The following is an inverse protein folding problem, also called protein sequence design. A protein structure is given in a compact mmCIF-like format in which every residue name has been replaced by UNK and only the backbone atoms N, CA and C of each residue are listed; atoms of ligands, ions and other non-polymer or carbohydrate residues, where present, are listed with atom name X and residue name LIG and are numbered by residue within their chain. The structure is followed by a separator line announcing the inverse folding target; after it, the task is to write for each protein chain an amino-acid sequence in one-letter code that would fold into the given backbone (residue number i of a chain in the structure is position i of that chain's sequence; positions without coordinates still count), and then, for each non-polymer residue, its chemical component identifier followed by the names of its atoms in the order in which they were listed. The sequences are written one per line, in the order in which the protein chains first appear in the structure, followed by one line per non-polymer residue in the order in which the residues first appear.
data_IF_700333521382
#
_entry.id   IF_700333521382
#
_cell.length_a   1.000
_cell.length_b   1.000
_cell.length_c   1.000
_cell.angle_alpha   90.00
_cell.angle_beta   90.00
_cell.angle_gamma   90.00
#
_symmetry.space_group_name_H-M   'P 1'
#
loop_
_entity.id
_entity.type
_entity.pdbx_description
1 polymer ?
#
# COMPACT_ATOMS: atom_id res chain seq x y z
N UNK A 1 -17.60 48.94 40.41
CA UNK A 1 -17.26 49.32 39.02
C UNK A 1 -15.54 48.88 39.17
N UNK A 2 -15.16 49.59 40.18
CA UNK A 2 -13.28 49.38 40.01
C UNK A 2 -12.84 47.46 40.43
N UNK A 3 -13.18 47.18 40.99
CA UNK A 3 -12.76 45.91 41.12
C UNK A 3 -13.55 44.96 40.49
N UNK A 4 -14.19 45.26 39.23
CA UNK A 4 -15.21 44.11 38.45
C UNK A 4 -13.91 44.36 37.74
N UNK A 5 -13.68 45.45 36.71
CA UNK A 5 -12.18 46.08 36.09
C UNK A 5 -11.33 44.82 36.58
N UNK A 6 -10.78 45.13 37.48
CA UNK A 6 -9.68 44.34 38.00
C UNK A 6 -9.26 42.95 37.94
N UNK A 7 -10.92 42.52 38.15
CA UNK A 7 -11.07 40.87 37.64
C UNK A 7 -10.97 40.45 36.28
N UNK A 8 -11.63 41.02 35.49
CA UNK A 8 -12.01 40.97 34.00
C UNK A 8 -10.60 41.40 33.90
N UNK A 9 -9.43 42.08 33.92
CA UNK A 9 -8.57 42.35 33.31
C UNK A 9 -7.43 41.04 33.77
N UNK A 10 -7.58 40.95 35.29
CA UNK A 10 -7.08 39.21 35.44
C UNK A 10 -7.89 37.96 34.53
N UNK A 11 -8.57 38.01 34.22
CA UNK A 11 -9.42 36.89 33.59
C UNK A 11 -8.65 36.49 32.79
N UNK A 12 -8.45 37.57 31.50
CA UNK A 12 -7.79 38.08 30.05
C UNK A 12 -6.67 37.52 29.91
N UNK A 13 -5.90 38.67 31.12
CA UNK A 13 -4.51 38.26 31.24
C UNK A 13 -4.19 36.37 31.52
N UNK A 14 -4.85 35.69 32.73
CA UNK A 14 -4.91 34.29 32.43
C UNK A 14 -5.22 33.77 31.18
N UNK A 15 -5.80 33.78 30.39
CA UNK A 15 -6.51 33.33 29.54
C UNK A 15 -5.62 33.06 28.15
N UNK A 16 -5.01 35.01 28.03
CA UNK A 16 -4.19 34.68 27.25
C UNK A 16 -2.35 33.91 28.07
N UNK A 17 -2.20 33.39 28.86
CA UNK A 17 -1.21 33.15 29.35
C UNK A 17 -1.70 31.49 29.40
N UNK A 18 -2.55 31.26 29.40
CA UNK A 18 -3.16 29.51 29.45
C UNK A 18 -2.56 29.46 27.87
N UNK A 19 -3.37 30.01 27.14
CA UNK A 19 -3.02 29.69 25.68
C UNK A 19 -2.15 29.90 24.68
N UNK A 20 -0.98 30.57 25.59
CA UNK A 20 0.38 30.71 25.16
C UNK A 20 1.55 28.94 25.39
N UNK A 21 0.71 28.86 26.80
CA UNK A 21 1.72 27.81 27.24
C UNK A 21 1.14 26.35 26.78
N UNK A 22 0.01 26.21 26.28
CA UNK A 22 -0.65 25.13 25.59
C UNK A 22 -0.19 24.62 24.58
N UNK A 23 0.57 25.71 23.88
CA UNK A 23 1.58 25.35 22.72
C UNK A 23 3.00 24.67 23.21
N UNK A 24 2.88 23.51 23.18
CA UNK A 24 4.12 22.85 22.83
C UNK A 24 5.08 22.94 21.79
N UNK A 25 5.94 23.65 22.06
CA UNK A 25 7.42 24.27 20.98
C UNK A 25 7.63 22.41 20.18
N UNK A 26 6.57 22.48 19.16
CA UNK A 26 7.38 21.37 18.01
C UNK A 26 8.70 21.57 17.92
N UNK A 27 9.36 20.37 18.55
CA UNK A 27 10.76 20.19 18.17
C UNK A 27 10.88 20.34 16.13
N UNK A 28 11.10 21.32 15.82
CA UNK A 28 11.23 21.42 14.58
C UNK A 28 12.45 20.45 13.78
N UNK A 29 13.53 20.13 14.01
CA UNK A 29 14.67 19.03 13.48
C UNK A 29 13.91 17.70 14.01
N UNK A 30 13.20 17.25 14.84
CA UNK A 30 12.43 16.13 14.97
C UNK A 30 10.92 15.68 13.64
N UNK A 31 10.60 17.06 13.57
CA UNK A 31 9.18 17.14 12.60
C UNK A 31 9.78 16.78 11.33
N UNK A 32 11.12 17.45 10.69
CA UNK A 32 11.66 17.00 10.09
C UNK A 32 11.75 15.99 9.31
N UNK A 33 12.75 15.36 10.58
CA UNK A 33 12.82 14.11 10.57
C UNK A 33 11.85 13.10 10.41
N UNK A 34 10.52 13.30 10.99
CA UNK A 34 9.56 12.77 10.63
C UNK A 34 9.01 12.49 9.29
N UNK A 35 9.16 13.98 8.63
CA UNK A 35 8.45 13.95 7.70
C UNK A 35 9.07 13.13 6.33
N UNK A 36 10.20 13.66 6.52
CA UNK A 36 11.04 12.75 5.92
C UNK A 36 11.07 11.33 5.67
N UNK A 37 11.49 10.87 6.83
CA UNK A 37 10.88 9.34 7.17
C UNK A 37 9.69 8.75 6.26
N UNK A 38 8.55 9.96 6.47
CA UNK A 38 7.44 9.44 5.96
C UNK A 38 7.30 9.41 4.47
N UNK A 39 7.62 10.52 3.98
CA UNK A 39 8.19 10.96 2.00
C UNK A 39 8.70 9.73 1.94
N UNK A 40 9.64 9.44 1.98
CA UNK A 40 10.56 7.98 1.83
C UNK A 40 9.63 6.96 1.47
N UNK A 41 8.69 6.59 3.24
CA UNK A 41 7.74 5.14 2.92
C UNK A 41 6.79 5.84 1.92
N UNK A 42 6.05 6.50 1.15
CA UNK A 42 5.32 6.90 0.49
C UNK A 42 5.60 6.62 -0.89
N UNK A 43 7.20 7.24 -0.81
CA UNK A 43 7.61 6.79 -2.22
C UNK A 43 7.94 5.22 -2.57
N UNK A 44 8.45 4.45 -1.68
CA UNK A 44 8.64 2.93 -1.35
C UNK A 44 7.48 2.36 -1.92
N UNK A 45 5.80 2.97 -1.33
CA UNK A 45 4.46 2.48 -1.76
C UNK A 45 4.23 2.58 -2.99
N UNK A 46 4.97 3.93 -3.39
CA UNK A 46 3.98 4.27 -5.11
C UNK A 46 4.75 3.18 -6.26
N UNK A 47 6.62 3.05 -5.38
CA UNK A 47 6.88 2.43 -6.49
C UNK A 47 6.63 0.70 -6.31
N UNK A 48 6.35 0.20 -5.68
CA UNK A 48 5.32 -1.15 -4.77
C UNK A 48 4.01 -0.83 -6.08
N UNK A 49 3.09 -0.48 -5.53
CA UNK A 49 2.40 -0.14 -6.49
C UNK A 49 2.55 -0.21 -8.03
N UNK A 50 3.36 0.81 -8.60
CA UNK A 50 3.45 0.33 -9.54
C UNK A 50 4.20 -0.63 -10.84
N UNK A 51 5.52 -1.78 -9.68
CA UNK A 51 5.08 -2.69 -10.35
C UNK A 51 4.03 -3.74 -10.01
N UNK A 52 3.13 -3.53 -8.90
CA UNK A 52 1.87 -4.73 -9.19
C UNK A 52 0.89 -4.04 -10.38
N UNK A 53 0.87 -2.65 -10.82
CA UNK A 53 -0.22 -2.52 -11.47
C UNK A 53 0.61 -2.87 -13.11
N UNK A 54 2.52 -3.17 -13.23
CA UNK A 54 2.69 -3.75 -14.39
C UNK A 54 2.56 -5.01 -14.39
N UNK A 55 2.78 -5.68 -13.16
CA UNK A 55 2.16 -7.12 -12.99
C UNK A 55 1.44 -7.17 -13.79
N UNK A 56 0.18 -6.76 -13.23
CA UNK A 56 -1.59 -7.10 -13.47
C UNK A 56 -1.75 -6.60 -14.87
N UNK A 57 -1.10 -5.74 -15.26
CA UNK A 57 -1.72 -5.54 -16.53
C UNK A 57 -1.02 -6.85 -17.79
N UNK A 58 -0.04 -7.00 -17.65
CA UNK A 58 1.04 -7.83 -18.59
C UNK A 58 0.64 -9.37 -18.02
N UNK A 59 -0.06 -9.88 -18.87
CA UNK A 59 -0.16 -11.68 -18.37
C UNK A 59 0.95 -12.59 -18.52
N UNK A 60 1.91 -11.94 -19.22
CA UNK A 60 3.40 -12.66 -19.72
C UNK A 60 4.43 -12.78 -18.72
N UNK A 61 4.40 -11.32 -17.80
CA UNK A 61 5.31 -11.09 -16.85
C UNK A 61 4.99 -12.58 -15.65
N UNK A 62 6.17 -13.34 -15.22
CA UNK A 62 6.05 -14.66 -14.04
C UNK A 62 5.91 -13.87 -13.11
N UNK A 63 4.94 -14.43 -12.56
CA UNK A 63 4.44 -14.43 -10.74
C UNK A 63 5.42 -15.37 -10.64
N UNK A 64 6.08 -15.07 -9.64
CA UNK A 64 7.14 -16.08 -8.94
C UNK A 64 6.54 -16.29 -7.38
N UNK A 65 6.19 -17.45 -6.62
CA UNK A 65 5.81 -18.04 -5.83
C UNK A 65 7.12 -18.95 -5.04
N UNK A 66 7.75 -18.19 -4.28
CA UNK A 66 9.10 -18.85 -3.21
C UNK A 66 7.93 -19.80 -2.40
N UNK A 67 9.04 -21.16 -1.48
CA UNK A 67 8.40 -21.61 -0.50
C UNK A 67 8.59 -20.84 0.60
N UNK A 68 9.69 -19.51 0.38
CA UNK A 68 10.18 -18.51 1.99
C UNK A 68 8.75 -17.60 1.78
N UNK A 69 8.10 -17.27 0.97
CA UNK A 69 7.19 -16.29 0.90
C UNK A 69 6.30 -16.86 2.27
N UNK A 70 6.22 -14.93 2.78
CA UNK A 70 4.86 -14.96 3.52
C UNK A 70 3.51 -15.32 3.38
N UNK A 71 2.37 -16.17 3.47
CA UNK A 71 1.20 -16.21 3.26
C UNK A 71 0.29 -14.64 2.95
N UNK A 72 0.74 -13.82 3.39
CA UNK A 72 -0.17 -12.77 2.92
C UNK A 72 0.65 -12.66 0.99
N UNK A 73 1.64 -12.68 0.73
CA UNK A 73 2.50 -12.26 -0.25
C UNK A 73 1.79 -13.43 -1.58
N UNK A 74 1.88 -14.69 -0.78
CA UNK A 74 1.23 -16.20 -1.71
C UNK A 74 -0.14 -15.06 -1.89
N UNK A 75 -0.90 -14.97 -1.22
CA UNK A 75 -2.38 -14.75 -1.08
C UNK A 75 -2.52 -13.71 -2.18
N UNK A 76 -1.28 -12.50 -2.25
CA UNK A 76 -1.98 -11.45 -3.26
C UNK A 76 -0.90 -11.85 -4.75
N UNK A 77 -0.18 -12.96 -4.21
CA UNK A 77 0.18 -13.45 -6.20
C UNK A 77 -0.66 -13.95 -6.69
N UNK A 78 -1.47 -14.74 -5.76
CA UNK A 78 -2.67 -15.77 -6.27
C UNK A 78 -3.84 -15.20 -6.58
N UNK A 79 -3.90 -13.75 -6.20
CA UNK A 79 -4.88 -13.08 -6.42
C UNK A 79 -4.32 -12.87 -7.89
N UNK A 80 -3.40 -11.71 -8.37
CA UNK A 80 -3.20 -11.09 -9.10
C UNK A 80 -3.17 -12.56 -10.57
N UNK A 81 -2.67 -13.77 -9.93
CA UNK A 81 -2.76 -14.80 -11.07
C UNK A 81 -4.12 -15.05 -11.97
N UNK A 82 -5.02 -15.11 -10.62
CA UNK A 82 -6.87 -15.60 -10.53
C UNK A 82 -7.24 -14.26 -11.62
N UNK A 83 -6.76 -13.47 -11.11
CA UNK A 83 -7.17 -12.23 -11.48
C UNK A 83 -6.62 -12.21 -13.49
N UNK A 84 -5.73 -12.05 -13.55
CA UNK A 84 -5.13 -11.70 -15.16
C UNK A 84 -5.65 -13.68 -15.87
N UNK A 85 -5.82 -14.33 -15.29
CA UNK A 85 -6.59 -15.42 -16.48
C UNK A 85 -7.77 -15.01 -16.14
N UNK A 86 -8.58 -15.01 -15.33
CA UNK A 86 -9.75 -14.09 -15.37
C UNK A 86 -10.66 -13.22 -17.02
N UNK A 87 -9.22 -12.06 -16.80
CA UNK A 87 -9.37 -10.88 -17.75
C UNK A 87 -8.53 -11.19 -19.41
N UNK A 88 -7.44 -12.03 -19.25
CA UNK A 88 -6.68 -12.21 -20.68
C UNK A 88 -6.29 -13.90 -20.99
N UNK A 89 -7.17 -14.88 -20.06
CA UNK A 89 -7.81 -16.20 -20.11
C UNK A 89 -6.10 -17.01 -20.18
N UNK A 90 -5.15 -16.38 -19.37
CA UNK A 90 -3.83 -16.62 -19.68
C UNK A 90 -2.93 -15.94 -18.54
N UNK A 91 -1.86 -16.43 -17.97
CA UNK A 91 -1.05 -16.00 -16.66
C UNK A 91 0.52 -17.01 -16.54
N UNK A 92 1.29 -16.08 -16.54
CA UNK A 92 2.61 -16.54 -16.64
C UNK A 92 2.62 -16.85 -15.03
N UNK A 93 3.18 -18.33 -14.52
CA UNK A 93 3.72 -18.66 -13.08
C UNK A 93 4.37 -19.26 -12.93
N UNK A 94 5.67 -19.17 -12.37
CA UNK A 94 6.69 -20.01 -11.88
C UNK A 94 7.53 -20.80 -13.02
N UNK A 95 7.46 -19.66 -14.24
CA UNK A 95 7.71 -19.96 -15.47
C UNK A 95 6.32 -20.79 -16.43
N UNK A 96 6.15 -21.12 -15.74
CA UNK A 96 5.05 -22.13 -17.09
C UNK A 96 4.11 -20.63 -17.39
N UNK A 97 3.40 -20.89 -18.45
CA UNK A 97 2.26 -20.60 -19.01
C UNK A 97 1.06 -21.18 -18.88
N UNK A 98 -0.10 -20.55 -17.69
CA UNK A 98 -1.35 -21.25 -17.76
C UNK A 98 -2.54 -20.73 -18.35
N UNK A 99 -3.57 -20.98 -18.45
CA UNK A 99 -4.24 -20.80 -19.78
C UNK A 99 -5.63 -21.50 -18.99
N UNK A 100 -6.80 -20.86 -19.19
CA UNK A 100 -8.09 -20.86 -19.14
C UNK A 100 -9.35 -20.63 -20.33
N UNK A 101 -9.51 -21.62 -20.04
CA UNK A 101 -11.16 -22.05 -21.18
C UNK A 101 -11.94 -21.39 -20.59
N UNK A 102 -13.15 -21.59 -21.89
CA UNK A 102 -14.37 -20.46 -21.75
C UNK A 102 -15.08 -21.05 -20.57
N UNK A 103 -14.98 -22.68 -20.36
CA UNK A 103 -15.75 -23.52 -19.12
C UNK A 103 -14.40 -23.34 -18.05
N UNK A 104 -13.76 -22.12 -17.59
CA UNK A 104 -13.26 -22.08 -16.33
C UNK A 104 -12.02 -23.12 -16.62
N UNK A 105 -12.01 -24.00 -17.43
CA UNK A 105 -11.15 -24.81 -17.03
C UNK A 105 -9.49 -24.63 -17.10
N UNK A 106 -8.56 -24.74 -16.34
CA UNK A 106 -7.16 -24.75 -16.41
C UNK A 106 -6.36 -25.75 -17.18
N UNK A 107 -5.57 -25.06 -18.06
CA UNK A 107 -5.06 -25.93 -18.63
C UNK A 107 -3.35 -25.16 -18.87
N UNK A 108 -2.24 -26.70 -19.36
CA UNK A 108 -1.04 -25.82 -19.62
C UNK A 108 -0.58 -26.47 -20.78
N UNK A 109 0.57 -26.02 -22.19
CA UNK A 109 0.83 -26.63 -22.93
C UNK A 109 2.12 -27.23 -22.45
N UNK A 110 2.36 -28.49 -22.78
CA UNK A 110 3.33 -29.92 -22.61
C UNK A 110 4.09 -30.22 -23.63
N UNK A 111 4.91 -29.74 -24.34
CA UNK A 111 5.59 -29.91 -25.54
C UNK A 111 4.27 -30.32 -26.76
N UNK A 112 3.89 -28.64 -26.65
CA UNK A 112 2.71 -28.76 -27.95
C UNK A 112 1.31 -29.36 -27.29
N UNK A 113 1.74 -30.10 -26.75
CA UNK A 113 -0.28 -31.23 -26.38
C UNK A 113 -0.73 -29.54 -25.27
N UNK A 114 -2.43 -29.58 -25.43
CA UNK A 114 -3.04 -29.43 -24.52
C UNK A 114 -3.19 -30.33 -22.99
N UNK A 115 -2.87 -29.94 -21.75
CA UNK A 115 -2.87 -30.87 -20.74
C UNK A 115 -3.87 -29.84 -19.78
N UNK A 116 -4.97 -30.53 -19.55
CA UNK A 116 -5.75 -29.83 -18.62
C UNK A 116 -5.13 -30.14 -17.22
N UNK A 117 -5.27 -29.11 -15.94
CA UNK A 117 -4.45 -29.18 -14.51
C UNK A 117 -5.44 -29.42 -13.19
#
# INVERSE_FOLDING_TARGET
MKIFLVFLILGVIFFCYKKINSKKPKNLKLAKFKNKLQSTQTNIDRIFLREEEKTFSNPNINIYIGIHDKEENINRKSNIHRARLSKFKKSKLNGEMIFQDDDQRIYKFNNGKKVYL
#
